data_IF_406930075493
#
_entry.id   IF_406930075493
#
_cell.length_a   1.000
_cell.length_b   1.000
_cell.length_c   1.000
_cell.angle_alpha   90.00
_cell.angle_beta   90.00
_cell.angle_gamma   90.00
#
_symmetry.space_group_name_H-M   'P 1'
#
loop_
_entity.id
_entity.type
_entity.pdbx_description
1 polymer ?
#
# COMPACT_ATOMS: atom_id res chain seq x y z
N UNK A 1 47.83 47.06 -1.90
CA UNK A 1 46.59 46.44 -1.90
C UNK A 1 47.19 45.44 -0.78
N UNK A 2 46.70 45.21 0.62
CA UNK A 2 46.85 44.28 1.28
C UNK A 2 45.95 43.15 1.14
N UNK A 3 46.93 41.89 0.72
CA UNK A 3 46.30 40.51 0.46
C UNK A 3 45.48 40.14 1.77
N UNK A 4 43.84 40.07 2.00
CA UNK A 4 43.42 39.39 3.14
C UNK A 4 43.43 37.79 2.95
N UNK A 5 44.62 37.20 3.73
CA UNK A 5 44.23 35.44 4.03
C UNK A 5 42.99 34.71 4.06
N UNK A 6 42.31 34.63 3.83
CA UNK A 6 41.12 33.79 4.56
C UNK A 6 41.44 32.25 4.97
N UNK A 7 41.67 32.07 6.17
CA UNK A 7 42.11 31.07 6.97
C UNK A 7 40.28 30.32 6.92
N UNK A 8 39.98 28.91 5.76
CA UNK A 8 39.06 28.29 5.45
C UNK A 8 39.46 27.06 6.81
N UNK A 9 38.70 26.76 7.82
CA UNK A 9 38.87 25.79 8.53
C UNK A 9 37.85 24.85 7.67
N UNK A 10 37.63 23.70 7.31
CA UNK A 10 37.41 22.81 6.57
C UNK A 10 37.18 21.78 7.80
N UNK A 11 36.22 21.18 8.11
CA UNK A 11 36.12 20.43 9.76
C UNK A 11 35.14 19.03 8.80
N UNK A 12 36.15 18.24 8.51
CA UNK A 12 35.81 16.54 7.81
C UNK A 12 35.45 16.05 9.23
N UNK A 13 33.98 15.77 8.98
CA UNK A 13 33.77 14.50 9.63
C UNK A 13 33.28 12.93 9.60
N UNK A 14 33.60 11.85 9.21
CA UNK A 14 33.45 10.78 9.33
C UNK A 14 32.38 10.51 9.87
N UNK A 15 30.87 9.82 9.51
CA UNK A 15 30.48 9.02 10.38
C UNK A 15 30.18 7.59 9.91
N UNK A 16 30.04 6.83 11.23
CA UNK A 16 29.66 5.20 10.03
C UNK A 16 28.18 5.48 10.86
N UNK A 17 27.37 5.19 9.96
CA UNK A 17 25.76 5.11 10.23
C UNK A 17 25.81 2.96 10.52
N UNK A 18 25.09 2.60 11.38
CA UNK A 18 24.92 1.01 10.97
C UNK A 18 23.67 1.47 9.81
N UNK A 19 23.76 0.62 8.64
CA UNK A 19 22.49 0.92 7.94
C UNK A 19 21.40 0.15 8.59
N UNK A 20 20.66 1.06 9.26
CA UNK A 20 18.91 0.82 9.66
C UNK A 20 18.69 -0.50 8.93
N UNK A 21 18.67 -1.37 9.59
CA UNK A 21 18.08 -2.47 8.76
C UNK A 21 16.55 -2.38 8.32
N UNK A 22 16.74 -2.56 7.07
CA UNK A 22 15.97 -2.23 6.05
C UNK A 22 14.82 -2.61 6.41
N UNK A 23 13.32 -2.34 6.81
CA UNK A 23 12.31 -3.27 7.30
C UNK A 23 10.47 -2.96 6.86
N UNK A 24 9.93 -3.61 6.19
CA UNK A 24 8.62 -3.13 5.93
C UNK A 24 7.83 -2.44 6.70
N UNK A 25 7.56 -0.56 6.27
CA UNK A 25 7.23 0.32 6.87
C UNK A 25 7.87 0.96 7.87
N UNK A 26 9.51 0.61 8.21
CA UNK A 26 10.66 0.78 8.98
C UNK A 26 10.25 0.17 10.12
N UNK A 27 9.34 -1.17 10.13
CA UNK A 27 9.39 -1.70 11.34
C UNK A 27 9.97 -2.93 12.03
N UNK A 28 10.97 -2.66 12.44
CA UNK A 28 11.83 -3.83 12.78
C UNK A 28 11.50 -5.14 13.72
N UNK A 29 11.64 -6.32 13.62
CA UNK A 29 11.81 -7.58 14.53
C UNK A 29 10.52 -8.29 13.26
N UNK A 30 10.58 -8.31 12.33
CA UNK A 30 10.01 -9.51 11.52
C UNK A 30 10.41 -10.60 11.34
N UNK A 31 9.80 -12.22 11.92
CA UNK A 31 10.48 -13.25 11.66
C UNK A 31 10.55 -13.83 10.19
N UNK A 32 9.55 -13.50 9.37
CA UNK A 32 9.46 -13.24 7.83
C UNK A 32 9.18 -12.11 6.81
N UNK A 33 9.82 -11.71 5.95
CA UNK A 33 9.38 -10.72 5.45
C UNK A 33 9.78 -11.60 3.18
N UNK A 34 8.85 -11.84 2.84
CA UNK A 34 8.74 -12.32 1.37
C UNK A 34 8.52 -11.23 0.60
N UNK A 35 8.75 -11.15 -0.50
CA UNK A 35 8.95 -10.95 -1.98
C UNK A 35 8.57 -11.60 -2.82
N UNK A 36 7.41 -12.66 -3.25
CA UNK A 36 7.57 -13.57 -4.58
C UNK A 36 6.99 -14.78 -3.63
N UNK A 37 7.15 -16.00 -3.70
CA UNK A 37 6.18 -16.99 -3.61
C UNK A 37 7.10 -18.14 -2.55
N UNK A 38 7.60 -17.34 -1.56
CA UNK A 38 8.37 -18.59 -0.44
C UNK A 38 7.23 -18.96 0.54
N UNK A 39 7.44 -20.05 0.70
CA UNK A 39 5.88 -20.17 1.27
C UNK A 39 7.00 -21.70 2.40
N UNK A 40 8.27 -21.45 2.51
CA UNK A 40 9.05 -21.73 3.98
C UNK A 40 8.41 -21.41 5.32
N UNK A 41 7.69 -22.59 5.56
CA UNK A 41 7.20 -22.30 7.48
C UNK A 41 7.85 -21.43 8.46
N UNK A 42 7.41 -20.89 9.34
CA UNK A 42 8.17 -20.17 10.43
C UNK A 42 7.88 -20.42 11.49
N UNK A 43 9.12 -20.44 12.46
CA UNK A 43 8.63 -20.97 14.30
C UNK A 43 7.85 -20.02 14.64
N UNK A 44 6.78 -20.11 15.96
CA UNK A 44 6.32 -18.74 16.35
C UNK A 44 7.01 -19.41 17.84
N UNK A 45 7.32 -18.53 18.40
CA UNK A 45 7.70 -18.64 20.15
C UNK A 45 6.57 -18.53 20.89
N UNK A 46 5.64 -17.85 20.52
CA UNK A 46 4.52 -17.54 21.30
C UNK A 46 5.07 -16.17 22.22
N UNK A 47 5.70 -15.12 22.10
CA UNK A 47 6.61 -14.62 23.30
C UNK A 47 5.63 -13.09 23.18
N UNK A 48 5.09 -12.87 22.02
CA UNK A 48 3.81 -11.32 21.79
C UNK A 48 2.87 -11.22 21.61
N UNK A 49 1.94 -12.13 21.01
CA UNK A 49 0.84 -12.26 19.98
C UNK A 49 2.11 -13.04 18.41
N UNK A 50 0.80 -12.28 17.70
CA UNK A 50 1.27 -12.62 16.24
C UNK A 50 0.77 -11.12 15.14
N UNK A 51 1.49 -10.92 14.49
CA UNK A 51 0.79 -10.10 13.12
C UNK A 51 1.41 -10.41 12.09
N UNK A 52 0.41 -10.04 10.81
CA UNK A 52 0.53 -10.76 9.41
C UNK A 52 -0.19 -9.98 8.88
N UNK A 53 0.88 -9.21 7.73
CA UNK A 53 0.36 -8.45 7.36
C UNK A 53 1.21 -8.90 5.53
N UNK A 54 0.05 -8.96 4.33
CA UNK A 54 0.30 -9.55 3.84
C UNK A 54 -0.47 -9.38 1.67
N UNK A 55 -0.19 -9.59 1.14
CA UNK A 55 -0.45 -8.70 -0.35
C UNK A 55 -1.07 -9.79 -1.41
N UNK A 56 -2.03 -10.09 -1.54
CA UNK A 56 -2.55 -11.56 -2.20
C UNK A 56 -3.64 -10.96 -3.27
N UNK A 57 -3.52 -11.80 -4.37
CA UNK A 57 -4.28 -11.52 -5.44
C UNK A 57 -5.65 -12.98 -4.96
N UNK A 58 -6.69 -12.47 -5.44
CA UNK A 58 -7.74 -13.34 -5.17
C UNK A 58 -8.03 -14.07 -6.74
N UNK A 59 -8.43 -15.35 -6.75
CA UNK A 59 -8.98 -16.49 -7.46
C UNK A 59 -10.15 -16.17 -7.61
N UNK A 60 -11.03 -16.13 -8.80
CA UNK A 60 -12.54 -16.06 -8.46
C UNK A 60 -13.59 -17.61 -8.18
N UNK A 61 -12.19 -18.67 -7.50
CA UNK A 61 -12.95 -20.20 -7.34
C UNK A 61 -12.94 -20.68 -6.26
N UNK A 62 -13.57 -19.43 -5.25
CA UNK A 62 -14.65 -19.44 -3.93
C UNK A 62 -13.22 -19.27 -2.83
N UNK A 63 -13.83 -19.44 -1.61
CA UNK A 63 -12.59 -19.42 -0.28
C UNK A 63 -11.02 -19.94 -0.39
N UNK A 64 -10.56 -19.30 -0.27
CA UNK A 64 -8.89 -19.53 -0.23
C UNK A 64 -8.13 -19.35 1.23
N UNK A 65 -7.60 -20.61 1.41
CA UNK A 65 -6.97 -20.36 2.63
C UNK A 65 -5.40 -19.44 2.51
N UNK A 66 -5.16 -18.55 3.10
CA UNK A 66 -3.85 -17.71 2.81
C UNK A 66 -2.74 -18.19 3.65
N UNK A 67 -2.88 -18.71 5.05
CA UNK A 67 -2.27 -18.94 6.12
C UNK A 67 -2.77 -19.59 6.85
N UNK A 68 -2.40 -20.81 7.66
CA UNK A 68 -2.68 -21.38 9.27
C UNK A 68 -1.27 -21.38 10.33
N UNK A 69 -1.81 -21.45 11.27
CA UNK A 69 -1.26 -21.71 12.26
C UNK A 69 -1.42 -23.41 13.18
N UNK A 70 -0.21 -23.82 12.84
CA UNK A 70 -0.10 -25.58 13.76
C UNK A 70 0.57 -25.18 14.77
N UNK A 71 -0.57 -26.01 16.08
CA UNK A 71 0.56 -26.50 17.07
C UNK A 71 1.79 -26.95 17.02
N UNK A 72 2.32 -27.08 18.38
CA UNK A 72 3.66 -27.99 18.21
C UNK A 72 3.22 -29.45 18.09
N UNK A 73 1.53 -29.68 18.39
CA UNK A 73 1.68 -31.42 18.38
C UNK A 73 0.97 -31.52 16.69
N UNK A 74 0.84 -30.36 15.63
CA UNK A 74 0.81 -29.99 14.57
C UNK A 74 -0.56 -30.15 14.06
N UNK A 75 -1.36 -30.28 14.81
CA UNK A 75 -2.73 -29.61 14.49
C UNK A 75 -3.51 -27.80 13.96
N UNK A 76 -3.83 -27.60 13.20
CA UNK A 76 -3.86 -26.38 12.56
C UNK A 76 -5.06 -25.69 13.77
N UNK A 77 -4.81 -24.65 14.76
CA UNK A 77 -5.11 -23.86 15.77
C UNK A 77 -5.68 -22.86 14.93
N UNK A 78 -5.15 -22.06 13.57
CA UNK A 78 -5.82 -20.84 13.41
C UNK A 78 -5.60 -20.66 11.90
N UNK A 79 -6.77 -19.97 10.97
CA UNK A 79 -6.48 -19.75 10.07
C UNK A 79 -7.19 -18.32 9.67
N UNK A 80 -6.17 -17.77 8.32
CA UNK A 80 -6.75 -16.76 7.41
C UNK A 80 -7.05 -17.01 6.16
N UNK A 81 -8.38 -16.95 5.99
CA UNK A 81 -9.03 -16.84 4.27
C UNK A 81 -9.15 -15.95 3.32
N UNK A 82 -9.28 -15.84 2.26
CA UNK A 82 -9.75 -14.92 1.54
C UNK A 82 -11.07 -14.17 1.99
N UNK A 83 -11.85 -15.06 2.85
CA UNK A 83 -13.13 -14.64 3.14
C UNK A 83 -13.33 -14.48 4.88
N UNK A 84 -12.42 -15.06 5.85
CA UNK A 84 -12.70 -14.98 7.28
C UNK A 84 -11.45 -15.27 8.20
N UNK A 85 -10.94 -14.94 9.27
CA UNK A 85 -10.27 -15.37 10.02
C UNK A 85 -10.96 -16.47 11.24
N UNK A 86 -10.45 -17.44 11.17
CA UNK A 86 -10.81 -18.68 12.47
C UNK A 86 -9.98 -18.89 13.56
N UNK A 87 -9.67 -19.15 14.55
CA UNK A 87 -9.76 -20.23 15.80
C UNK A 87 -10.17 -21.08 16.28
N UNK A 88 -9.90 -22.74 15.42
CA UNK A 88 -10.80 -23.64 15.11
C UNK A 88 -10.51 -24.27 16.66
N UNK A 89 -9.77 -24.67 17.05
CA UNK A 89 -10.05 -24.92 18.61
C UNK A 89 -10.96 -24.35 19.28
N UNK A 90 -11.22 -22.95 19.35
CA UNK A 90 -11.81 -22.40 20.02
C UNK A 90 -13.61 -22.04 19.42
N UNK A 91 -13.25 -23.26 17.98
CA UNK A 91 -14.83 -22.64 17.16
C UNK A 91 -15.56 -21.17 16.93
N UNK A 92 -14.05 -20.32 16.90
CA UNK A 92 -14.69 -19.17 16.73
C UNK A 92 -14.22 -18.32 15.25
N UNK A 93 -14.84 -17.41 14.93
CA UNK A 93 -14.86 -17.18 13.34
C UNK A 93 -15.56 -15.21 13.31
N UNK A 94 -14.87 -15.16 12.52
CA UNK A 94 -14.74 -13.45 12.24
C UNK A 94 -14.93 -13.29 10.43
N UNK A 95 -15.70 -13.00 10.40
CA UNK A 95 -16.09 -12.97 8.42
C UNK A 95 -15.69 -11.48 7.44
N UNK A 96 -15.15 -11.32 6.86
CA UNK A 96 -15.02 -10.03 6.23
C UNK A 96 -16.57 -9.71 4.99
N UNK A 97 -16.14 -8.77 5.21
CA UNK A 97 -17.78 -7.73 4.61
C UNK A 97 -17.01 -7.08 3.22
N UNK A 98 -18.13 -7.46 2.13
CA UNK A 98 -18.07 -6.68 1.15
C UNK A 98 -17.35 -7.60 -0.06
N UNK A 99 -16.83 -8.80 -0.29
CA UNK A 99 -16.02 -9.98 -0.80
C UNK A 99 -16.51 -9.93 -2.43
N UNK A 100 -17.96 -9.25 -2.52
CA UNK A 100 -17.84 -9.79 -4.07
C UNK A 100 -17.53 -8.01 -5.12
N UNK A 101 -17.13 -7.37 -4.19
CA UNK A 101 -16.94 -5.56 -4.48
C UNK A 101 -15.62 -5.47 -4.93
N UNK A 102 -15.06 -5.86 -3.79
CA UNK A 102 -13.52 -6.02 -3.68
C UNK A 102 -12.41 -6.26 -4.80
N UNK A 103 -11.58 -5.42 -5.36
CA UNK A 103 -10.10 -5.69 -6.55
C UNK A 103 -9.56 -6.83 -6.18
N UNK A 104 -9.45 -7.19 -7.40
CA UNK A 104 -8.44 -8.41 -7.81
C UNK A 104 -7.08 -8.84 -6.65
N UNK A 105 -6.18 -7.38 -6.06
CA UNK A 105 -5.62 -7.43 -5.40
C UNK A 105 -5.59 -6.85 -4.10
N UNK A 106 -5.42 -7.30 -3.14
CA UNK A 106 -6.26 -6.91 -1.94
C UNK A 106 -4.69 -7.39 -0.65
N UNK A 107 -4.28 -6.28 0.12
CA UNK A 107 -4.14 -6.63 1.90
C UNK A 107 -4.90 -7.01 2.14
N UNK A 108 -4.25 -7.88 3.11
CA UNK A 108 -4.54 -9.21 4.57
C UNK A 108 -4.20 -8.47 6.01
N UNK A 109 -4.67 -7.98 6.27
CA UNK A 109 -3.99 -7.85 8.03
C UNK A 109 -4.40 -8.54 9.20
N UNK A 110 -3.79 -9.15 9.92
CA UNK A 110 -4.21 -9.74 11.10
C UNK A 110 -3.20 -9.94 11.76
N UNK A 111 -3.91 -9.62 13.60
CA UNK A 111 -2.84 -9.50 14.41
C UNK A 111 -3.95 -10.00 15.74
N UNK A 112 -3.13 -10.91 16.67
CA UNK A 112 -3.72 -11.07 17.83
C UNK A 112 -3.06 -10.13 18.89
N UNK A 113 -3.87 -10.12 19.99
CA UNK A 113 -3.48 -9.17 21.41
C UNK A 113 -1.98 -9.88 22.07
N UNK A 114 -1.26 -9.79 22.51
CA UNK A 114 -0.05 -9.70 23.20
C UNK A 114 -0.74 -10.97 24.41
N UNK A 115 -1.38 -10.68 24.81
CA UNK A 115 -1.96 -12.10 26.07
C UNK A 115 -1.94 -12.97 25.18
N UNK A 116 -2.91 -12.82 23.58
CA UNK A 116 -3.21 -14.42 22.75
C UNK A 116 -1.75 -14.75 21.97
N UNK A 117 -0.36 -15.07 23.09
CA UNK A 117 0.54 -15.61 22.46
C UNK A 117 0.57 -17.15 21.52
N UNK A 118 0.96 -16.84 20.37
CA UNK A 118 0.43 -18.08 19.46
C UNK A 118 2.01 -18.87 19.82
N UNK A 119 2.11 -20.01 19.49
CA UNK A 119 2.97 -21.36 19.84
C UNK A 119 2.92 -22.22 18.70
N UNK A 120 3.95 -22.49 17.52
CA UNK A 120 3.78 -23.45 17.31
C UNK A 120 4.74 -23.33 15.75
N UNK A 121 3.71 -23.34 14.79
CA UNK A 121 4.51 -23.39 13.26
C UNK A 121 3.52 -22.45 12.22
N UNK A 122 4.32 -21.51 11.87
CA UNK A 122 3.17 -20.37 11.24
C UNK A 122 3.30 -21.08 9.26
N UNK A 123 2.15 -20.88 8.52
CA UNK A 123 2.36 -21.61 7.01
C UNK A 123 1.49 -20.60 6.49
N UNK A 124 2.10 -20.30 4.96
CA UNK A 124 1.49 -19.75 4.06
C UNK A 124 1.32 -20.18 3.11
N UNK A 125 -0.06 -19.97 2.41
CA UNK A 125 -0.68 -21.12 1.15
C UNK A 125 -0.68 -22.35 1.71
N UNK A 126 -0.88 -23.20 0.71
CA UNK A 126 -0.75 -24.94 0.54
C UNK A 126 -2.16 -24.84 1.60
N UNK A 127 -2.15 -26.14 2.10
CA UNK A 127 -3.82 -26.98 2.74
C UNK A 127 -3.12 -27.57 4.41
N UNK A 128 -4.21 -27.36 4.74
CA UNK A 128 -4.07 -27.77 6.18
C UNK A 128 -3.89 -29.62 6.21
N UNK A 129 -3.57 -29.98 7.39
CA UNK A 129 -4.15 -31.52 7.51
C UNK A 129 -4.79 -32.14 7.85
N UNK A 130 -5.98 -30.96 8.16
CA UNK A 130 -7.72 -30.92 8.80
C UNK A 130 -8.16 -30.84 7.27
N UNK A 131 -8.90 -31.08 7.19
CA UNK A 131 -9.98 -30.57 6.09
C UNK A 131 -11.04 -30.04 6.16
N UNK A 132 -9.99 -28.52 5.75
CA UNK A 132 -11.20 -27.16 5.55
C UNK A 132 -11.58 -27.26 4.30
N UNK A 133 -13.03 -26.58 4.45
CA UNK A 133 -13.74 -26.61 3.43
C UNK A 133 -13.38 -25.07 2.48
N UNK A 134 -11.76 -25.12 2.30
CA UNK A 134 -11.28 -24.17 1.28
C UNK A 134 -10.56 -24.74 0.34
N UNK A 135 -10.25 -23.59 -0.57
CA UNK A 135 -9.03 -24.19 -1.26
C UNK A 135 -7.73 -23.66 -1.30
N UNK A 136 -6.84 -24.13 -2.07
CA UNK A 136 -5.25 -23.74 -1.67
C UNK A 136 -5.12 -22.46 -2.36
N UNK A 137 -4.19 -21.61 -1.65
CA UNK A 137 -3.79 -20.31 -2.29
C UNK A 137 -2.91 -20.79 -3.49
N UNK A 138 -2.64 -21.02 -4.74
CA UNK A 138 -1.34 -21.06 -5.70
C UNK A 138 -1.27 -20.20 -6.45
N UNK A 139 0.27 -19.87 -5.65
CA UNK A 139 1.44 -18.56 -6.05
C UNK A 139 0.44 -17.33 -6.47
N UNK A 140 -0.53 -16.94 -4.88
CA UNK A 140 -1.01 -15.71 -5.61
C UNK A 140 -0.66 -14.54 -4.18
N UNK A 141 0.11 -15.29 -3.05
CA UNK A 141 0.48 -13.80 -2.19
C UNK A 141 1.44 -13.48 -2.80
N UNK A 142 1.75 -12.08 -3.39
CA UNK A 142 2.81 -11.24 -4.02
C UNK A 142 4.03 -11.14 -2.62
N UNK A 143 3.20 -10.50 -1.78
CA UNK A 143 4.49 -9.95 -0.41
C UNK A 143 3.59 -10.08 0.51
N UNK A 144 4.46 -10.80 2.20
CA UNK A 144 3.70 -10.47 3.12
C UNK A 144 5.43 -10.57 4.29
N UNK A 145 4.34 -9.86 5.36
CA UNK A 145 5.46 -9.89 6.69
C UNK A 145 5.10 -10.61 7.26
N UNK A 146 4.92 -11.08 8.34
CA UNK A 146 5.07 -11.62 9.94
C UNK A 146 5.92 -10.87 10.85
N UNK A 147 5.05 -10.92 12.10
CA UNK A 147 6.15 -10.62 13.35
C UNK A 147 5.30 -11.52 14.17
N UNK A 148 6.29 -12.56 15.39
CA UNK A 148 5.66 -12.88 16.34
C UNK A 148 5.77 -12.20 17.61
N UNK A 149 4.89 -10.68 17.54
CA UNK A 149 4.72 -10.11 18.07
C UNK A 149 3.02 -9.65 17.90
N UNK A 150 2.44 -8.77 18.54
CA UNK A 150 1.56 -7.48 18.47
C UNK A 150 1.88 -6.49 18.02
N UNK A 151 2.06 -6.04 16.82
CA UNK A 151 2.52 -5.03 16.33
C UNK A 151 1.21 -3.44 16.95
N UNK A 152 1.39 -2.63 17.48
CA UNK A 152 0.93 -1.41 17.70
C UNK A 152 0.33 -1.19 16.54
N UNK A 153 -0.70 0.02 16.47
CA UNK A 153 -1.62 0.48 15.52
C UNK A 153 -0.77 1.23 14.36
N UNK A 154 0.32 2.03 14.97
CA UNK A 154 0.93 2.98 14.28
C UNK A 154 2.26 1.98 13.23
N UNK A 155 2.81 1.04 14.18
CA UNK A 155 3.29 0.00 13.05
C UNK A 155 2.42 -0.82 12.15
N UNK A 156 1.50 -1.12 13.04
CA UNK A 156 0.79 -1.61 11.52
C UNK A 156 0.74 -0.79 10.11
N UNK A 157 -0.05 0.66 10.39
CA UNK A 157 -0.39 1.46 9.66
C UNK A 157 0.83 1.95 8.54
N UNK A 158 2.04 1.53 8.90
CA UNK A 158 3.39 1.84 8.59
C UNK A 158 3.51 0.88 7.69
N UNK A 159 3.88 -0.13 8.23
CA UNK A 159 3.41 -2.09 7.53
C UNK A 159 2.39 -2.25 6.10
N UNK A 160 1.54 -1.80 6.66
CA UNK A 160 0.06 -1.35 5.53
C UNK A 160 0.40 -0.28 4.26
N UNK A 161 0.91 0.52 4.65
CA UNK A 161 1.02 1.57 4.11
C UNK A 161 2.59 0.92 3.07
N UNK A 162 3.30 0.73 3.34
CA UNK A 162 4.17 0.48 2.46
C UNK A 162 4.04 -0.86 1.66
N UNK A 163 3.08 -1.89 2.51
CA UNK A 163 2.51 -2.88 1.16
C UNK A 163 1.69 -2.14 -0.05
N UNK A 164 1.13 -1.56 0.64
CA UNK A 164 0.12 -0.85 -0.13
C UNK A 164 0.27 0.26 -1.20
N UNK A 165 1.67 0.78 -0.93
CA UNK A 165 2.10 1.79 -2.05
C UNK A 165 2.94 1.06 -2.95
N UNK A 166 3.89 0.09 -2.76
CA UNK A 166 4.84 -1.21 -3.23
C UNK A 166 3.53 -1.47 -4.83
N UNK A 167 2.15 -2.09 -4.20
CA UNK A 167 1.57 -2.72 -5.29
C UNK A 167 -0.12 -1.67 -5.22
N UNK A 168 -0.19 -0.28 -5.21
CA UNK A 168 -0.88 0.63 -5.52
C UNK A 168 -2.02 0.29 -5.65
N UNK A 169 -2.43 -0.46 -3.80
CA UNK A 169 -3.19 -1.13 -3.09
C UNK A 169 -4.13 0.33 -2.22
N UNK A 170 -5.47 0.88 -2.32
CA UNK A 170 -6.41 1.55 -1.69
C UNK A 170 -6.22 1.37 -0.47
N UNK A 171 -5.90 2.17 0.67
CA UNK A 171 -6.31 1.53 1.99
C UNK A 171 -7.55 2.56 2.52
N UNK A 172 -8.03 2.27 3.69
CA UNK A 172 -9.06 3.16 4.62
C UNK A 172 -8.30 3.27 5.62
N UNK A 173 -7.33 3.86 5.53
CA UNK A 173 -6.94 4.87 6.80
C UNK A 173 -5.74 5.87 6.15
N UNK A 174 -5.28 6.74 6.72
CA UNK A 174 -3.57 7.48 6.07
C UNK A 174 -3.15 6.27 5.86
N UNK A 175 -2.31 7.09 4.90
CA UNK A 175 -0.90 6.20 4.89
C UNK A 175 0.08 6.94 5.62
N UNK A 176 0.99 6.46 6.27
CA UNK A 176 2.61 6.90 7.10
C UNK A 176 3.78 6.16 6.31
N UNK A 177 4.60 7.02 6.29
CA UNK A 177 6.37 6.81 6.09
C UNK A 177 6.33 6.13 7.10
N UNK A 178 8.15 5.70 6.56
CA UNK A 178 8.81 5.17 8.05
C UNK A 178 9.12 5.52 8.77
N UNK A 179 8.87 6.73 9.37
CA UNK A 179 8.83 7.84 10.59
C UNK A 179 7.40 7.82 11.12
N UNK A 180 6.79 7.19 10.57
CA UNK A 180 5.22 7.50 11.15
C UNK A 180 4.54 8.84 11.24
N UNK A 181 5.38 9.44 9.87
CA UNK A 181 4.85 10.86 9.24
C UNK A 181 3.74 10.42 8.01
N UNK A 182 2.58 11.21 8.38
CA UNK A 182 1.17 11.19 7.91
C UNK A 182 1.35 11.77 6.22
N UNK A 183 1.86 10.97 5.44
CA UNK A 183 2.16 11.26 3.77
C UNK A 183 1.15 11.11 2.85
N UNK A 184 -0.05 10.63 3.06
CA UNK A 184 -1.46 11.20 2.17
C UNK A 184 -2.82 10.70 3.58
N UNK A 185 -3.59 11.55 4.31
CA UNK A 185 -4.93 11.81 5.25
C UNK A 185 -5.77 11.26 4.47
N UNK A 186 -6.26 10.07 4.80
CA UNK A 186 -7.61 9.75 4.68
C UNK A 186 -8.53 10.36 4.51
N UNK A 187 -8.79 10.84 6.31
CA UNK A 187 -10.06 11.80 6.27
C UNK A 187 -10.42 12.91 6.04
N UNK A 188 -9.24 13.56 5.85
CA UNK A 188 -9.00 14.88 4.98
C UNK A 188 -9.12 14.37 3.47
N UNK A 189 -9.08 13.54 2.63
CA UNK A 189 -9.17 13.03 1.76
C UNK A 189 -10.11 11.85 0.72
N UNK A 190 -11.60 11.84 1.98
CA UNK A 190 -12.26 10.75 2.33
C UNK A 190 -13.01 10.73 0.27
N UNK A 191 -13.33 11.88 0.11
CA UNK A 191 -13.87 11.68 -1.37
C UNK A 191 -13.26 11.41 -2.33
N UNK A 192 -11.78 11.91 -2.14
CA UNK A 192 -10.82 10.95 -3.28
C UNK A 192 -9.95 9.93 -2.93
N UNK A 193 -10.80 8.42 -2.00
CA UNK A 193 -10.13 8.04 -1.96
C UNK A 193 -10.22 6.49 -2.29
N UNK A 194 -9.95 6.84 -3.72
CA UNK A 194 -10.32 5.59 -4.73
C UNK A 194 -8.98 5.54 -5.46
N UNK A 195 -8.76 4.51 -6.23
CA UNK A 195 -7.39 4.71 -7.03
C UNK A 195 -6.32 4.80 -6.37
N UNK A 196 -6.02 4.90 -5.11
CA UNK A 196 -4.87 5.69 -4.24
C UNK A 196 -3.30 4.57 -4.99
N UNK A 197 -2.01 5.82 -5.33
CA UNK A 197 -1.28 5.45 -5.63
C UNK A 197 -0.05 6.63 -5.24
N UNK A 198 0.96 5.95 -5.61
CA UNK A 198 1.42 6.92 -5.56
C UNK A 198 4.07 6.73 -5.55
N UNK A 199 3.95 7.87 -5.60
CA UNK A 199 5.69 7.37 -5.45
C UNK A 199 6.53 8.01 -4.20
N UNK A 200 7.29 7.25 -4.01
CA UNK A 200 7.96 7.51 -2.58
C UNK A 200 9.61 7.22 -2.64
N UNK A 201 10.53 8.17 -2.06
CA UNK A 201 11.26 7.80 -1.41
C UNK A 201 11.56 7.39 -0.36
N UNK A 202 11.58 6.11 0.44
CA UNK A 202 12.05 5.80 2.58
C UNK A 202 12.62 4.97 2.10
N UNK A 203 13.92 4.70 2.41
CA UNK A 203 15.67 4.29 2.02
C UNK A 203 15.10 3.02 3.15
N UNK A 204 14.77 3.71 4.59
CA UNK A 204 14.17 2.74 5.59
C UNK A 204 13.30 1.57 5.86
N UNK A 205 12.29 2.16 5.08
CA UNK A 205 11.69 1.03 4.48
C UNK A 205 11.49 -0.08 3.15
N UNK A 206 12.81 0.48 2.53
CA UNK A 206 13.30 -0.71 1.05
C UNK A 206 12.25 -0.31 0.38
N UNK A 207 11.48 1.21 -0.03
CA UNK A 207 10.19 1.98 -0.84
C UNK A 207 10.44 2.67 -1.47
N UNK A 208 11.17 2.44 -2.46
CA UNK A 208 12.14 3.45 -3.22
C UNK A 208 11.21 3.54 -4.73
N UNK A 209 10.47 3.73 -5.04
CA UNK A 209 9.38 4.15 -6.20
C UNK A 209 9.10 5.06 -6.69
N UNK A 210 9.99 4.97 -7.95
CA UNK A 210 9.74 6.31 -8.90
C UNK A 210 8.78 5.92 -10.04
N UNK A 211 7.95 5.22 -9.77
CA UNK A 211 6.65 4.69 -10.87
C UNK A 211 5.79 4.36 -9.85
N UNK A 212 4.53 5.21 -9.85
CA UNK A 212 4.00 4.63 -9.52
C UNK A 212 2.22 4.23 -9.86
N UNK A 213 1.23 3.49 -10.15
CA UNK A 213 -0.14 3.36 -10.50
C UNK A 213 -1.10 2.43 -9.70
N UNK A 214 -2.30 2.60 -9.87
CA UNK A 214 -3.22 2.20 -8.99
C UNK A 214 -2.95 0.94 -9.16
N UNK A 215 -3.51 -0.53 -8.67
CA UNK A 215 -3.55 -1.95 -8.80
C UNK A 215 -4.78 -2.19 -9.18
N UNK A 216 -5.95 -0.90 -8.77
CA UNK A 216 -7.60 -1.25 -9.20
C UNK A 216 -8.43 -0.57 -10.51
N UNK A 217 -9.07 -1.43 -10.89
CA UNK A 217 -9.49 -1.21 -12.22
C UNK A 217 -9.76 0.08 -12.54
N UNK A 218 -9.60 0.48 -13.71
CA UNK A 218 -10.20 1.86 -14.34
C UNK A 218 -9.36 3.00 -13.70
N UNK A 219 -8.13 2.77 -12.84
CA UNK A 219 -7.05 3.61 -13.02
C UNK A 219 -6.64 4.18 -14.26
N UNK A 220 -6.06 5.33 -14.53
CA UNK A 220 -5.99 5.80 -15.30
C UNK A 220 -5.10 6.80 -15.40
N UNK A 221 -4.39 7.59 -14.42
CA UNK A 221 -2.89 8.13 -13.73
C UNK A 221 -2.02 7.03 -13.53
N UNK A 222 -0.90 7.48 -14.06
CA UNK A 222 0.67 7.14 -14.14
C UNK A 222 1.68 8.24 -13.69
N UNK A 223 2.19 8.08 -12.53
CA UNK A 223 3.12 9.20 -12.35
C UNK A 223 4.37 8.37 -12.12
N UNK A 224 5.60 9.24 -12.98
CA UNK A 224 7.06 8.77 -13.19
C UNK A 224 7.88 10.02 -12.52
N UNK A 225 9.27 9.46 -12.00
CA UNK A 225 9.83 10.75 -11.64
C UNK A 225 11.30 9.89 -11.98
N UNK A 226 12.04 10.64 -12.34
CA UNK A 226 13.54 10.18 -12.73
C UNK A 226 14.30 9.67 -11.56
N UNK A 227 14.41 10.19 -10.71
CA UNK A 227 14.47 9.95 -8.85
C UNK A 227 13.65 10.85 -7.82
N UNK A 228 13.69 10.12 -6.87
CA UNK A 228 12.96 10.56 -5.54
C UNK A 228 13.95 10.91 -4.53
N UNK A 229 13.67 11.78 -3.93
CA UNK A 229 14.55 12.06 -2.17
C UNK A 229 13.99 11.42 -1.54
N UNK A 230 14.78 10.61 -0.34
CA UNK A 230 14.50 9.99 0.78
C UNK A 230 13.78 10.99 2.09
N UNK A 231 12.47 10.80 2.43
CA UNK A 231 11.20 10.76 3.33
C UNK A 231 10.38 11.69 1.96
N UNK A 232 10.78 12.24 0.67
CA UNK A 232 9.93 12.82 -0.30
C UNK A 232 8.86 11.57 -0.84
N UNK A 233 7.67 12.07 -1.00
CA UNK A 233 6.41 11.57 -2.32
C UNK A 233 5.62 12.34 -2.63
N UNK A 234 4.61 11.69 -3.48
CA UNK A 234 3.70 12.10 -4.07
C UNK A 234 2.87 10.93 -4.29
N UNK A 235 1.94 11.25 -3.59
CA UNK A 235 0.84 10.63 -3.71
C UNK A 235 -0.66 11.05 -4.24
N UNK A 236 -1.56 10.39 -5.21
CA UNK A 236 -3.31 10.63 -5.83
C UNK A 236 -3.82 9.66 -5.72
N UNK A 237 -5.34 9.83 -5.65
CA UNK A 237 -6.52 9.20 -5.47
C UNK A 237 -7.37 9.99 -6.57
N UNK A 238 -8.88 9.36 -6.84
CA UNK A 238 -10.21 9.83 -7.22
C UNK A 238 -11.58 9.64 -6.90
N UNK A 239 -12.03 10.32 -7.20
CA UNK A 239 -13.86 10.69 -6.91
C UNK A 239 -14.48 9.95 -7.06
N UNK A 240 -13.88 8.67 -7.15
CA UNK A 240 -15.01 7.45 -8.07
C UNK A 240 -16.06 7.55 -9.50
N UNK A 241 -16.08 8.89 -9.37
CA UNK A 241 -16.95 9.28 -10.97
C UNK A 241 -16.29 8.37 -11.84
N UNK A 242 -17.38 8.98 -12.98
CA UNK A 242 -16.87 7.91 -14.27
C UNK A 242 -15.78 8.71 -14.97
N UNK A 243 -14.90 7.88 -16.01
CA UNK A 243 -14.35 8.51 -16.66
C UNK A 243 -14.54 9.19 -18.02
N UNK A 244 -15.87 10.04 -18.14
CA UNK A 244 -16.36 10.37 -18.73
C UNK A 244 -16.46 12.39 -18.97
N UNK A 245 -16.81 12.78 -19.76
CA UNK A 245 -17.12 14.07 -19.88
C UNK A 245 -18.04 14.67 -19.83
N UNK A 246 -19.13 15.73 -19.17
CA UNK A 246 -20.35 16.03 -19.42
C UNK A 246 -20.16 17.75 -18.99
N UNK A 247 -21.75 18.64 -20.20
CA UNK A 247 -21.30 19.76 -19.94
C UNK A 247 -21.43 20.57 -18.62
N UNK A 248 -21.02 21.37 -18.44
CA UNK A 248 -20.50 22.13 -16.89
C UNK A 248 -21.65 23.69 -17.68
N UNK A 249 -22.77 24.07 -17.14
CA UNK A 249 -23.27 25.72 -17.11
C UNK A 249 -22.52 26.90 -17.53
N UNK A 250 -21.84 26.75 -18.81
CA UNK A 250 -20.76 27.91 -18.56
C UNK A 250 -19.23 27.75 -19.20
N UNK A 251 -18.70 26.45 -18.85
CA UNK A 251 -17.37 25.65 -18.70
C UNK A 251 -16.77 25.08 -19.88
N UNK A 252 -18.01 24.43 -20.71
CA UNK A 252 -17.89 23.89 -21.52
C UNK A 252 -18.13 22.05 -21.02
N UNK A 253 -16.63 21.26 -21.58
CA UNK A 253 -17.42 19.99 -21.09
C UNK A 253 -16.07 19.57 -20.26
N UNK A 254 -16.58 18.75 -19.09
CA UNK A 254 -15.72 18.51 -17.83
C UNK A 254 -15.74 17.17 -17.62
N UNK A 255 -14.40 17.09 -17.33
CA UNK A 255 -13.81 15.33 -16.98
C UNK A 255 -14.76 15.33 -15.60
N UNK A 256 -15.66 14.24 -15.68
CA UNK A 256 -16.17 14.05 -14.48
C UNK A 256 -15.39 13.49 -13.16
N UNK A 257 -14.39 11.99 -13.03
CA UNK A 257 -13.11 12.12 -12.49
C UNK A 257 -12.53 12.97 -12.60
N UNK A 258 -12.13 13.46 -10.69
CA UNK A 258 -11.44 14.30 -10.26
C UNK A 258 -10.33 13.50 -10.04
N UNK A 259 -9.32 13.80 -9.68
CA UNK A 259 -8.13 13.63 -8.65
C UNK A 259 -7.60 14.84 -7.66
N UNK A 260 -7.19 14.53 -6.72
CA UNK A 260 -6.28 15.42 -5.78
C UNK A 260 -5.14 14.30 -5.34
N UNK A 261 -4.11 14.68 -5.29
CA UNK A 261 -2.75 14.79 -4.45
C UNK A 261 -2.30 15.34 -3.21
N UNK A 262 -1.55 14.61 -3.26
CA UNK A 262 -0.66 15.40 -1.64
C UNK A 262 0.78 15.34 -2.28
N UNK A 263 1.85 15.80 -2.24
CA UNK A 263 3.45 16.14 -1.55
C UNK A 263 4.09 16.44 -0.11
N UNK A 264 4.84 15.00 -0.18
CA UNK A 264 5.63 15.95 1.39
C UNK A 264 7.24 15.99 0.95
N UNK A 265 7.62 16.84 1.53
CA UNK A 265 9.22 16.48 1.64
C UNK A 265 9.65 17.61 -0.11
N UNK A 266 10.65 17.35 -0.31
CA UNK A 266 11.43 18.41 -1.41
C UNK A 266 11.07 17.30 -2.36
N UNK A 267 10.06 17.17 -3.29
CA UNK A 267 9.62 16.35 -4.69
C UNK A 267 10.66 16.45 -5.65
N UNK A 268 10.95 15.19 -6.27
CA UNK A 268 11.39 15.56 -7.56
C UNK A 268 11.47 16.29 -8.71
N UNK A 269 12.98 16.65 -9.11
CA UNK A 269 12.81 18.06 -10.12
C UNK A 269 11.70 17.80 -11.09
N UNK A 270 11.79 16.56 -11.78
CA UNK A 270 10.37 16.66 -13.09
C UNK A 270 9.98 15.54 -11.99
N UNK A 271 8.45 15.35 -12.83
CA UNK A 271 7.30 14.53 -12.38
C UNK A 271 6.43 14.34 -13.79
N UNK A 272 6.72 13.05 -14.44
CA UNK A 272 5.72 12.95 -15.83
C UNK A 272 4.45 12.47 -15.08
N UNK A 273 3.50 13.46 -15.48
CA UNK A 273 2.27 12.46 -15.80
C UNK A 273 1.31 11.95 -16.98
N UNK A 274 1.66 10.71 -17.08
CA UNK A 274 0.64 9.90 -18.18
C UNK A 274 -0.48 9.81 -17.51
N UNK A 275 -0.99 9.91 -18.72
CA UNK A 275 -2.90 9.73 -18.84
C UNK A 275 -3.44 8.57 -19.48
N UNK A 276 -3.70 7.40 -19.20
CA UNK A 276 -4.27 6.37 -20.26
C UNK A 276 -5.75 6.46 -20.36
N UNK A 277 -6.01 7.11 -22.37
CA UNK A 277 -6.96 7.65 -22.72
C UNK A 277 -7.60 6.66 -23.09
N UNK A 278 -7.38 5.24 -23.56
CA UNK A 278 -8.37 4.40 -24.04
C UNK A 278 -9.45 3.92 -23.13
N UNK A 279 -9.23 3.86 -21.86
CA UNK A 279 -10.62 4.01 -20.78
C UNK A 279 -11.47 5.35 -20.71
N UNK A 280 -11.18 6.54 -21.46
CA UNK A 280 -12.27 7.77 -21.50
C UNK A 280 -13.34 7.48 -22.88
N UNK A 281 -14.45 7.47 -22.00
CA UNK A 281 -15.68 7.12 -23.24
C UNK A 281 -15.89 8.78 -23.73
N UNK A 282 -16.33 8.66 -24.71
CA UNK A 282 -16.52 10.09 -25.75
C UNK A 282 -15.21 10.92 -25.93
N UNK A 283 -13.50 10.35 -25.59
CA UNK A 283 -12.44 11.15 -26.22
C UNK A 283 -12.35 11.74 -27.49
N UNK A 284 -13.55 11.13 -28.26
CA UNK A 284 -13.68 11.30 -30.11
C UNK A 284 -15.12 11.26 -30.56
N UNK A 285 -15.26 12.38 -31.53
CA UNK A 285 -14.47 12.69 -32.29
C UNK A 285 -14.47 14.21 -31.25
N UNK A 286 -13.64 14.81 -31.47
CA UNK A 286 -13.40 16.28 -30.88
C UNK A 286 -14.14 17.08 -32.26
N UNK A 287 -14.72 18.23 -31.37
CA UNK A 287 -15.65 19.47 -31.96
C UNK A 287 -14.04 20.21 -33.23
N UNK A 288 -14.53 20.84 -34.48
CA UNK A 288 -13.44 21.51 -34.48
C UNK A 288 -13.37 22.34 -33.93
N UNK A 289 -11.87 22.96 -33.70
CA UNK A 289 -11.13 23.54 -32.21
C UNK A 289 -11.44 23.53 -30.60
N UNK A 290 -11.64 22.57 -31.01
CA UNK A 290 -11.75 21.55 -29.35
C UNK A 290 -10.92 20.87 -28.98
N UNK A 291 -9.94 21.17 -27.55
CA UNK A 291 -8.50 20.66 -27.33
C UNK A 291 -8.69 20.35 -25.98
N UNK A 292 -8.04 19.26 -25.30
CA UNK A 292 -8.02 19.04 -23.97
C UNK A 292 -6.63 20.12 -23.15
N UNK A 293 -7.38 20.41 -22.07
CA UNK A 293 -6.35 21.11 -21.13
C UNK A 293 -6.29 19.98 -19.91
N UNK A 294 -5.14 19.85 -19.32
CA UNK A 294 -5.19 19.80 -17.70
C UNK A 294 -5.27 20.92 -16.92
N UNK A 295 -6.24 21.11 -15.91
CA UNK A 295 -6.23 22.41 -15.14
C UNK A 295 -5.94 22.13 -13.78
N UNK A 296 -5.24 22.62 -13.02
CA UNK A 296 -4.50 22.33 -11.97
C UNK A 296 -5.50 23.14 -10.98
N UNK A 297 -5.79 22.98 -9.42
CA UNK A 297 -6.18 23.87 -8.32
C UNK A 297 -5.23 23.83 -7.37
N UNK A 298 -3.85 24.52 -7.36
CA UNK A 298 -3.21 24.31 -6.51
C UNK A 298 -3.70 25.08 -4.93
N UNK A 299 -4.89 25.25 -5.12
CA UNK A 299 -5.50 25.97 -3.59
C UNK A 299 -6.30 24.65 -2.58
N UNK A 300 -6.48 23.36 -3.34
CA UNK A 300 -7.56 22.78 -3.19
C UNK A 300 -8.87 22.67 -2.34
N UNK A 301 -9.24 24.12 -2.79
CA UNK A 301 -10.38 24.50 -2.65
C UNK A 301 -11.66 23.83 -3.93
N UNK A 302 -11.08 23.19 -4.91
CA UNK A 302 -11.93 22.71 -6.01
C UNK A 302 -12.03 23.58 -6.86
N UNK A 303 -11.86 25.10 -6.81
CA UNK A 303 -11.73 26.10 -7.23
C UNK A 303 -10.84 26.13 -8.65
N UNK A 304 -11.46 25.74 -9.78
CA UNK A 304 -10.28 25.63 -10.93
C UNK A 304 -10.03 27.16 -11.73
N UNK A 305 -9.11 27.60 -12.29
CA UNK A 305 -8.66 28.58 -13.02
C UNK A 305 -9.29 28.36 -14.35
N UNK A 306 -10.50 29.36 -14.57
CA UNK A 306 -11.16 29.28 -15.82
C UNK A 306 -10.03 30.62 -16.58
#
# INVERSE_FOLDING_TARGET
MKHSTFNLIVILSLFSTAVNAQSPGGVAGFVKWVNGNDNTPVQLTGAGGLTFIGVGKIQKEGEQLLWNVSTQAGKTERVQTTARTANLDKGTFMNYAGRDTLPQLRLYAYSTSSANGTRGTFHVGGMTKEKLPVKALKNSMTEYVVYDRALTAAERMRVESALALRHGITLAHSYLNSKGETIRNYYRLKTYNHRVAGIIGDATSKLDRTIGESSESEAVIKVSARSINDGASYLWGDNAKQVSFAADKGNGKWMQRQWAATTTGQPAELLTLTFDTRSIHQLQPLDKDEHYYLVVDNSGTGKFPV
#
